data_IF_247389898200
#
_entry.id   IF_247389898200
#
_cell.length_a   1.000
_cell.length_b   1.000
_cell.length_c   1.000
_cell.angle_alpha   90.00
_cell.angle_beta   90.00
_cell.angle_gamma   90.00
#
_symmetry.space_group_name_H-M   'P 1'
#
loop_
_entity.id
_entity.type
_entity.pdbx_description
1 polymer ?
#
# COMPACT_ATOMS: atom_id res chain seq x y z
N UNK A 1 -13.26 -10.06 -14.66
CA UNK A 1 -12.53 -9.35 -14.05
C UNK A 1 -11.17 -9.97 -13.67
N UNK A 2 -10.52 -9.98 -14.49
CA UNK A 2 -9.04 -10.81 -14.84
C UNK A 2 -8.16 -9.03 -14.62
N UNK A 3 -7.19 -10.01 -13.12
CA UNK A 3 -5.62 -9.48 -13.08
C UNK A 3 -4.99 -9.27 -11.80
N UNK A 4 -5.00 -10.87 -11.82
CA UNK A 4 -4.53 -11.15 -10.58
C UNK A 4 -2.58 -12.22 -10.67
N UNK A 5 -2.01 -11.51 -11.70
CA UNK A 5 -0.81 -12.19 -11.79
C UNK A 5 0.74 -11.64 -11.18
N UNK A 6 0.21 -10.87 -10.02
CA UNK A 6 1.59 -10.07 -9.26
C UNK A 6 1.21 -10.65 -7.62
N UNK A 7 1.94 -11.61 -7.57
CA UNK A 7 2.25 -12.16 -6.21
C UNK A 7 2.18 -11.26 -5.16
N UNK A 8 2.15 -9.87 -5.10
CA UNK A 8 2.05 -8.55 -4.02
C UNK A 8 0.54 -8.59 -4.06
N UNK A 9 0.00 -7.80 -2.72
CA UNK A 9 -1.07 -7.47 -2.00
C UNK A 9 -0.75 -6.08 -1.63
N UNK A 10 -1.40 -5.15 -1.74
CA UNK A 10 -1.53 -3.85 -0.66
C UNK A 10 -2.26 -3.68 0.08
N UNK A 11 -2.00 -3.75 1.68
CA UNK A 11 -3.20 -3.84 2.47
C UNK A 11 -3.10 -1.99 2.45
N UNK A 12 -4.15 -1.44 2.80
CA UNK A 12 -4.30 -0.13 3.56
C UNK A 12 -5.60 0.42 4.51
N UNK A 13 -4.22 1.30 5.74
CA UNK A 13 -5.08 1.05 7.23
C UNK A 13 -4.85 2.93 7.06
N UNK A 14 -6.01 3.58 6.61
CA UNK A 14 -6.37 4.74 7.44
C UNK A 14 -6.24 5.45 8.50
N UNK A 15 -5.39 6.70 9.27
CA UNK A 15 -5.25 6.77 10.67
C UNK A 15 -5.79 8.14 10.52
N UNK A 16 -6.80 8.08 11.41
CA UNK A 16 -6.87 9.70 12.37
C UNK A 16 -6.27 9.98 13.11
N UNK A 17 -5.32 11.18 12.78
CA UNK A 17 -4.46 11.82 13.62
C UNK A 17 -5.12 12.81 14.86
N UNK A 18 -6.07 13.55 13.98
CA UNK A 18 -7.10 14.58 14.73
C UNK A 18 -8.54 14.87 13.56
N UNK A 19 -9.62 15.30 14.55
CA UNK A 19 -10.72 15.22 14.11
C UNK A 19 -10.99 15.81 12.21
N UNK A 20 -11.08 14.98 11.16
CA UNK A 20 -11.12 15.19 9.48
C UNK A 20 -9.49 15.41 9.09
N UNK A 21 -8.47 14.96 10.11
CA UNK A 21 -7.01 14.65 9.34
C UNK A 21 -6.50 13.24 9.61
N UNK A 22 -6.57 12.92 8.35
CA UNK A 22 -6.36 11.53 7.84
C UNK A 22 -4.86 11.67 6.75
N UNK A 23 -4.05 9.97 7.48
CA UNK A 23 -3.14 9.91 6.76
C UNK A 23 -3.26 8.15 6.50
N UNK A 24 -2.71 7.59 5.82
CA UNK A 24 -2.63 6.57 5.87
C UNK A 24 -1.37 5.97 5.73
N UNK A 25 -1.31 4.29 6.66
CA UNK A 25 0.08 3.67 6.35
C UNK A 25 -0.72 2.61 5.13
N UNK A 26 0.44 2.22 4.12
CA UNK A 26 0.38 1.04 3.43
C UNK A 26 1.52 -0.14 3.93
N UNK A 27 0.54 -1.45 3.55
CA UNK A 27 1.96 -2.63 3.71
C UNK A 27 1.75 -3.50 2.41
N UNK A 28 2.68 -3.87 1.91
CA UNK A 28 3.16 -4.59 0.82
C UNK A 28 3.44 -6.01 1.67
N UNK A 29 2.93 -7.21 0.81
CA UNK A 29 3.00 -8.48 1.16
C UNK A 29 2.76 -9.30 -0.02
N UNK A 30 4.12 -10.19 -0.28
CA UNK A 30 3.94 -11.55 -0.88
C UNK A 30 3.55 -12.84 -0.47
N UNK A 31 3.07 -13.67 -0.86
CA UNK A 31 2.31 -14.88 -0.53
C UNK A 31 3.58 -15.62 -1.45
N UNK A 32 4.05 -16.68 -0.62
CA UNK A 32 5.03 -16.84 -1.40
C UNK A 32 5.47 -18.40 -0.53
N UNK A 33 5.62 -19.79 -1.57
CA UNK A 33 5.46 -20.86 -0.88
C UNK A 33 4.96 -21.26 0.41
N UNK A 34 3.58 -21.43 0.48
CA UNK A 34 2.66 -21.24 1.54
C UNK A 34 2.70 -20.12 3.06
N UNK A 35 4.05 -19.03 2.79
CA UNK A 35 3.74 -18.23 3.64
C UNK A 35 3.43 -16.55 3.26
N UNK A 36 3.40 -15.96 4.35
CA UNK A 36 3.15 -14.57 3.68
C UNK A 36 4.18 -13.72 3.97
N UNK A 37 5.03 -12.83 3.17
CA UNK A 37 6.17 -11.93 3.32
C UNK A 37 5.71 -10.38 3.74
N UNK A 38 6.25 -9.92 4.20
CA UNK A 38 6.23 -8.29 4.24
C UNK A 38 7.29 -7.86 3.42
N UNK A 39 6.90 -6.84 2.58
CA UNK A 39 8.12 -6.63 1.65
C UNK A 39 8.18 -4.83 1.99
N UNK A 40 6.97 -4.30 2.55
CA UNK A 40 7.42 -2.56 2.80
C UNK A 40 5.80 -2.67 3.78
N UNK A 41 6.50 -1.45 4.92
CA UNK A 41 5.33 -1.04 5.53
C UNK A 41 5.92 0.72 5.49
N UNK A 42 5.07 1.05 5.40
CA UNK A 42 5.15 2.70 5.08
C UNK A 42 3.71 3.42 5.05
N UNK A 43 4.25 3.90 6.68
CA UNK A 43 3.46 5.18 7.36
C UNK A 43 3.46 6.43 5.93
N UNK A 44 2.59 6.91 5.53
CA UNK A 44 2.30 8.36 5.13
C UNK A 44 2.26 9.51 5.99
N UNK A 45 2.54 9.63 6.91
CA UNK A 45 2.54 10.66 7.88
C UNK A 45 2.35 11.97 7.37
N UNK A 46 3.45 12.24 6.53
CA UNK A 46 3.70 13.97 6.11
C UNK A 46 2.36 14.19 5.00
N UNK A 47 1.59 13.09 4.56
CA UNK A 47 0.93 13.27 3.30
C UNK A 47 -0.50 13.47 4.20
N UNK A 48 -1.13 14.57 4.87
CA UNK A 48 -2.28 14.35 5.22
C UNK A 48 -3.48 14.59 4.72
N UNK A 49 -4.91 14.20 4.57
CA UNK A 49 -6.10 14.34 4.04
C UNK A 49 -7.08 14.40 4.78
N UNK A 50 -8.30 15.21 3.81
CA UNK A 50 -9.53 15.96 5.18
C UNK A 50 -10.10 14.59 4.84
N UNK A 51 -10.35 13.63 4.59
CA UNK A 51 -10.87 12.75 4.88
C UNK A 51 -10.49 11.18 4.78
N UNK A 52 -10.98 10.27 5.43
CA UNK A 52 -10.33 8.86 5.25
C UNK A 52 -10.70 8.28 3.55
N UNK A 53 -11.56 8.62 3.06
CA UNK A 53 -11.30 8.05 1.70
C UNK A 53 -10.27 8.35 0.88
N UNK A 54 -9.82 9.71 1.07
CA UNK A 54 -8.90 10.27 0.29
C UNK A 54 -7.59 9.87 0.75
N UNK A 55 -7.12 9.65 2.08
CA UNK A 55 -6.22 8.74 2.34
C UNK A 55 -5.61 7.31 1.88
N UNK A 56 -6.88 6.45 2.43
CA UNK A 56 -6.82 5.46 1.71
C UNK A 56 -6.68 5.23 0.03
N UNK A 57 -7.23 5.86 -0.45
CA UNK A 57 -6.75 6.69 -1.95
C UNK A 57 -4.93 6.59 -2.49
N UNK A 58 -4.78 7.85 -1.51
CA UNK A 58 -3.51 8.38 -1.71
C UNK A 58 -2.24 7.20 -1.76
N UNK A 59 -2.80 6.04 -0.53
CA UNK A 59 -1.87 5.05 0.35
C UNK A 59 -2.26 3.65 -0.93
N UNK A 60 -3.19 3.54 -1.24
CA UNK A 60 -3.77 2.76 -2.41
C UNK A 60 -2.79 2.89 -3.49
N UNK A 61 -2.98 4.34 -4.05
CA UNK A 61 -1.84 4.75 -5.33
C UNK A 61 -0.36 3.97 -4.97
N UNK A 62 0.04 4.37 -4.08
CA UNK A 62 1.40 4.55 -3.47
C UNK A 62 2.09 2.82 -3.58
N UNK A 63 1.33 2.55 -2.54
CA UNK A 63 1.33 0.96 -2.84
C UNK A 63 1.42 0.24 -4.09
N UNK A 64 0.59 0.59 -4.83
CA UNK A 64 0.63 0.24 -6.77
C UNK A 64 1.78 0.72 -7.19
N UNK A 65 2.41 2.08 -6.99
CA UNK A 65 3.40 2.67 -7.67
C UNK A 65 4.45 1.35 -7.06
N UNK A 66 4.88 1.29 -5.61
CA UNK A 66 5.78 0.86 -5.04
C UNK A 66 5.79 -0.89 -5.68
N UNK A 67 4.59 -1.33 -5.77
CA UNK A 67 4.68 -2.62 -6.58
C UNK A 67 5.71 -2.61 -7.81
N UNK A 68 4.45 -2.03 -8.80
CA UNK A 68 5.15 -1.70 -10.10
C UNK A 68 6.74 -1.88 -9.90
N UNK A 69 7.33 -0.97 -9.03
CA UNK A 69 8.97 -1.15 -8.96
C UNK A 69 9.78 -1.75 -8.54
N UNK A 70 8.90 -2.81 -7.51
CA UNK A 70 9.39 -4.43 -7.53
C UNK A 70 8.84 -5.09 -8.22
N UNK A 71 7.78 -5.32 -9.57
CA UNK A 71 7.92 -6.09 -10.28
C UNK A 71 8.72 -5.53 -11.38
N UNK A 72 9.42 -4.25 -11.41
CA UNK A 72 10.32 -4.24 -12.59
C UNK A 72 11.68 -4.60 -12.18
N UNK A 73 12.00 -4.82 -10.73
CA UNK A 73 13.46 -5.28 -10.20
C UNK A 73 13.36 -6.76 -10.20
N UNK A 74 12.33 -7.09 -10.47
CA UNK A 74 12.28 -9.31 -10.58
C UNK A 74 12.93 -9.34 -12.10
N UNK A 75 12.76 -8.83 -13.13
CA UNK A 75 13.24 -8.67 -14.30
C UNK A 75 14.09 -8.87 -15.02
N UNK A 76 15.01 -8.47 -14.37
CA UNK A 76 16.69 -8.24 -14.33
C UNK A 76 17.53 -8.81 -13.46
#
# INVERSE_FOLDING_TARGET
MNRTDSPYTVSVYPIEQEPGVWFATYLISEYRDGMERILANVSMRPSVHGTEARARNAARRAGRAAIARLASRHKN
#
